data_IF_262728331689
#
_entry.id   IF_262728331689
#
_cell.length_a   1.000
_cell.length_b   1.000
_cell.length_c   1.000
_cell.angle_alpha   90.00
_cell.angle_beta   90.00
_cell.angle_gamma   90.00
#
_symmetry.space_group_name_H-M   'P 1'
#
loop_
_entity.id
_entity.type
_entity.pdbx_description
1 polymer ?
#
# COMPACT_ATOMS: atom_id res chain seq x y z
N UNK A 1 6.30 31.81 12.67
CA UNK A 1 6.35 30.34 12.07
C UNK A 1 5.57 29.39 11.48
N UNK A 2 5.84 28.75 10.54
CA UNK A 2 4.86 27.82 9.42
C UNK A 2 4.17 26.91 11.01
N UNK A 3 2.93 26.67 11.23
CA UNK A 3 2.75 25.50 12.03
C UNK A 3 2.94 24.24 11.47
N UNK A 4 3.81 23.25 12.50
CA UNK A 4 4.54 22.24 11.96
C UNK A 4 3.19 21.71 11.47
N UNK A 5 2.93 20.98 10.48
CA UNK A 5 1.74 19.79 9.68
C UNK A 5 1.55 18.20 10.43
N UNK A 6 2.96 17.92 10.91
CA UNK A 6 3.24 16.86 11.96
C UNK A 6 3.30 17.70 13.28
N UNK A 7 2.67 17.55 14.27
CA UNK A 7 3.39 17.59 15.45
C UNK A 7 3.94 16.51 16.07
N UNK A 8 5.84 17.14 16.86
CA UNK A 8 6.34 15.39 16.96
C UNK A 8 5.93 14.59 17.84
N UNK A 9 5.01 15.47 18.82
CA UNK A 9 4.15 14.35 19.54
C UNK A 9 3.52 13.31 18.86
N UNK A 10 2.96 13.41 17.71
CA UNK A 10 2.01 12.60 17.07
C UNK A 10 3.11 11.11 16.13
N UNK A 11 4.33 11.71 16.05
CA UNK A 11 5.44 10.71 15.40
C UNK A 11 4.98 8.92 15.72
N UNK A 12 5.52 8.84 16.73
CA UNK A 12 5.42 7.75 17.99
C UNK A 12 3.87 7.11 17.33
N UNK A 13 3.17 7.84 18.04
CA UNK A 13 1.57 7.40 17.96
C UNK A 13 1.22 7.06 16.16
N UNK A 14 2.11 7.60 15.09
CA UNK A 14 1.58 7.02 13.93
C UNK A 14 2.64 6.05 13.40
N UNK A 15 4.20 5.84 14.42
CA UNK A 15 4.62 4.84 14.03
C UNK A 15 3.96 2.96 14.44
N UNK A 16 3.09 3.34 15.72
CA UNK A 16 2.50 2.46 16.70
C UNK A 16 1.48 2.16 15.40
N UNK A 17 0.65 3.29 14.85
CA UNK A 17 -0.30 2.69 14.07
C UNK A 17 0.01 2.19 12.91
N UNK A 18 1.34 2.11 12.44
CA UNK A 18 1.86 1.78 11.01
C UNK A 18 2.47 0.12 11.51
N UNK A 19 2.89 -0.20 12.68
CA UNK A 19 2.73 -1.32 13.07
C UNK A 19 1.96 -2.27 12.78
N UNK A 20 0.90 -1.87 13.78
CA UNK A 20 -1.24 -2.27 13.33
C UNK A 20 -1.10 -2.35 12.56
N UNK A 21 -1.20 -2.10 11.42
CA UNK A 21 -1.21 -2.05 9.89
C UNK A 21 -0.12 -3.01 8.90
N UNK A 22 0.97 -2.98 9.56
CA UNK A 22 1.95 -4.27 9.07
C UNK A 22 1.70 -5.39 8.84
N UNK A 23 1.01 -6.03 10.08
CA UNK A 23 0.26 -7.17 10.63
C UNK A 23 -0.44 -7.68 8.75
N UNK A 24 0.20 -8.72 8.60
CA UNK A 24 -0.32 -9.66 7.57
C UNK A 24 -2.00 -9.35 8.11
N UNK A 25 -2.80 -8.81 7.33
CA UNK A 25 -4.39 -9.46 7.28
C UNK A 25 -4.01 -11.08 6.55
N UNK A 26 -3.72 -12.23 7.70
CA UNK A 26 -3.92 -12.83 7.33
C UNK A 26 -5.38 -13.04 6.48
N UNK A 27 -5.87 -13.12 5.57
CA UNK A 27 -7.00 -13.27 4.66
C UNK A 27 -7.59 -14.79 5.47
N UNK A 28 -8.72 -13.85 6.56
CA UNK A 28 -9.02 -14.89 7.09
C UNK A 28 -10.23 -15.67 6.65
N UNK A 29 -9.99 -16.29 5.46
CA UNK A 29 -10.95 -16.76 4.41
C UNK A 29 -10.61 -17.96 4.30
N UNK A 30 -10.85 -19.22 4.75
CA UNK A 30 -10.92 -20.43 4.10
C UNK A 30 -11.58 -20.54 2.83
N UNK A 31 -10.99 -20.19 1.58
CA UNK A 31 -11.41 -20.25 0.40
C UNK A 31 -11.90 -19.21 -0.63
N UNK A 32 -11.76 -17.59 0.09
CA UNK A 32 -11.39 -16.78 -0.78
C UNK A 32 -10.09 -15.74 -0.82
N UNK A 33 -9.79 -15.88 -1.90
CA UNK A 33 -8.69 -14.95 -2.51
C UNK A 33 -7.49 -14.81 -1.59
N UNK A 34 -6.96 -15.91 -2.02
CA UNK A 34 -5.33 -15.06 -1.59
C UNK A 34 -4.98 -14.79 -3.45
N UNK A 35 -4.31 -13.88 -3.12
CA UNK A 35 -4.16 -12.79 -4.16
C UNK A 35 -4.50 -13.49 -5.81
N UNK A 36 -5.31 -13.07 -6.49
CA UNK A 36 -5.21 -13.74 -7.94
C UNK A 36 -4.61 -12.95 -8.59
N UNK A 37 -3.99 -11.72 -7.52
CA UNK A 37 -2.76 -10.83 -8.74
C UNK A 37 -1.63 -12.15 -8.99
N UNK A 38 -0.96 -11.99 -9.71
CA UNK A 38 -0.01 -12.66 -10.06
C UNK A 38 1.11 -11.19 -10.34
N UNK A 39 1.84 -11.24 -9.09
CA UNK A 39 2.71 -10.27 -8.75
C UNK A 39 4.36 -10.81 -9.77
N UNK A 40 4.67 -9.82 -10.29
CA UNK A 40 5.97 -9.70 -11.37
C UNK A 40 7.41 -10.38 -10.52
N UNK A 41 7.21 -11.07 -9.54
CA UNK A 41 8.04 -10.88 -8.10
C UNK A 41 9.19 -12.22 -8.42
N UNK A 42 10.55 -11.72 -8.36
CA UNK A 42 11.17 -12.50 -8.68
C UNK A 42 11.45 -13.70 -7.58
N UNK A 43 10.99 -13.87 -6.25
CA UNK A 43 11.34 -14.38 -5.25
C UNK A 43 10.59 -15.46 -4.95
N UNK A 44 11.18 -16.78 -5.13
CA UNK A 44 10.41 -17.88 -4.60
C UNK A 44 9.91 -18.35 -3.37
N UNK A 45 8.29 -18.44 -3.30
CA UNK A 45 7.95 -18.35 -1.61
C UNK A 45 7.48 -19.67 -1.23
N UNK A 46 6.78 -21.08 -1.84
CA UNK A 46 6.61 -22.05 -1.80
C UNK A 46 5.89 -22.68 -2.96
N UNK A 47 5.84 -23.76 -3.31
CA UNK A 47 5.05 -24.87 -3.57
C UNK A 47 3.89 -24.78 -3.28
N UNK A 48 2.59 -25.49 -4.49
CA UNK A 48 1.49 -25.82 -3.94
C UNK A 48 0.75 -27.21 -5.05
N UNK A 49 0.24 -28.05 -4.79
CA UNK A 49 -0.38 -28.62 -5.81
C UNK A 49 -1.29 -27.90 -6.90
N UNK A 50 -1.24 -28.72 -7.94
CA UNK A 50 -1.94 -28.36 -9.01
C UNK A 50 -3.33 -28.24 -8.74
N UNK A 51 -4.35 -27.34 -9.01
CA UNK A 51 -5.70 -27.10 -9.21
C UNK A 51 -6.23 -27.04 -11.03
N UNK A 52 -7.29 -27.48 -11.54
CA UNK A 52 -7.96 -27.32 -12.12
C UNK A 52 -8.29 -25.96 -12.58
N UNK A 53 -7.45 -25.58 -13.58
CA UNK A 53 -8.06 -23.91 -13.92
C UNK A 53 -6.37 -23.10 -13.70
N UNK A 54 -5.36 -23.60 -13.04
CA UNK A 54 -3.69 -23.29 -12.27
C UNK A 54 -3.07 -22.94 -14.28
N UNK A 55 -2.65 -21.98 -14.30
CA UNK A 55 -1.82 -21.71 -15.45
C UNK A 55 -0.31 -22.94 -15.34
N UNK A 56 -0.46 -23.67 -16.25
CA UNK A 56 0.57 -24.41 -16.95
C UNK A 56 2.15 -24.15 -16.84
N UNK A 57 2.15 -22.43 -17.23
CA UNK A 57 3.49 -21.89 -17.25
C UNK A 57 4.22 -21.94 -15.88
N UNK A 58 3.45 -22.48 -14.70
CA UNK A 58 3.81 -22.47 -13.15
C UNK A 58 4.10 -23.38 -13.09
N UNK A 59 4.11 -24.31 -13.09
CA UNK A 59 4.17 -25.84 -12.73
C UNK A 59 5.47 -25.50 -12.65
N UNK A 60 6.32 -26.99 -11.93
CA UNK A 60 7.79 -27.14 -12.04
C UNK A 60 7.31 -28.39 -12.83
N UNK A 61 8.02 -28.49 -13.69
CA UNK A 61 8.33 -29.88 -14.34
C UNK A 61 9.14 -30.62 -13.83
N UNK A 62 10.44 -30.30 -13.01
CA UNK A 62 11.30 -30.67 -12.50
C UNK A 62 10.94 -31.60 -11.05
N UNK A 63 9.73 -30.56 -10.50
CA UNK A 63 9.43 -31.48 -9.46
C UNK A 63 8.23 -32.51 -9.79
N UNK A 64 7.63 -32.40 -10.45
CA UNK A 64 6.93 -32.78 -11.38
C UNK A 64 7.81 -35.05 -11.86
N UNK A 65 9.03 -34.50 -12.50
CA UNK A 65 9.71 -35.50 -13.19
C UNK A 65 10.55 -36.44 -11.68
N UNK A 66 10.25 -35.40 -10.67
CA UNK A 66 11.11 -36.56 -9.27
C UNK A 66 10.27 -37.52 -8.04
N UNK A 67 8.70 -36.69 -8.31
CA UNK A 67 7.36 -36.85 -7.59
C UNK A 67 6.34 -37.39 -8.34
N UNK A 68 6.09 -37.10 -9.58
CA UNK A 68 4.86 -37.87 -10.55
C UNK A 68 3.66 -37.10 -10.07
N UNK A 69 3.68 -35.72 -9.35
CA UNK A 69 2.53 -34.84 -8.71
C UNK A 69 3.35 -33.60 -8.92
N UNK A 70 1.68 -32.88 -9.61
CA UNK A 70 2.25 -31.33 -10.13
C UNK A 70 1.87 -30.53 -8.79
N UNK A 71 2.64 -29.41 -8.96
CA UNK A 71 3.06 -28.87 -8.11
C UNK A 71 3.66 -27.24 -8.75
N UNK A 72 2.83 -26.65 -9.10
CA UNK A 72 2.53 -24.77 -9.18
C UNK A 72 3.46 -23.98 -8.00
N UNK A 73 4.64 -23.31 -8.54
CA UNK A 73 5.52 -22.60 -7.77
C UNK A 73 4.35 -21.43 -7.48
N UNK A 74 4.44 -20.89 -6.13
CA UNK A 74 4.23 -19.40 -5.67
C UNK A 74 5.55 -18.67 -5.65
N UNK A 75 5.49 -17.57 -5.90
CA UNK A 75 6.28 -16.26 -5.75
C UNK A 75 5.68 -15.12 -4.60
N UNK A 76 6.70 -15.05 -3.35
CA UNK A 76 6.13 -13.73 -2.73
C UNK A 76 5.91 -12.51 -3.38
N UNK A 77 4.70 -12.08 -3.71
CA UNK A 77 4.20 -11.02 -3.99
C UNK A 77 4.35 -9.59 -3.11
N UNK A 78 5.46 -8.97 -3.54
CA UNK A 78 5.40 -7.43 -2.85
C UNK A 78 4.07 -6.65 -3.49
N UNK A 79 3.03 -6.71 -2.54
CA UNK A 79 2.14 -5.64 -3.19
C UNK A 79 2.67 -4.33 -2.55
N UNK A 80 2.78 -3.48 -3.59
CA UNK A 80 2.91 -2.02 -3.12
C UNK A 80 1.47 -1.60 -4.15
N UNK A 81 1.30 -1.04 -2.97
CA UNK A 81 0.43 0.23 -3.21
C UNK A 81 0.55 1.53 -3.56
N UNK A 82 0.11 2.54 -4.13
CA UNK A 82 -0.31 3.72 -4.85
C UNK A 82 -1.30 4.18 -4.15
N UNK A 83 -1.16 5.19 -2.79
CA UNK A 83 -2.05 5.86 -1.81
C UNK A 83 -1.82 7.09 -2.79
N UNK A 84 -3.13 7.70 -3.30
CA UNK A 84 -3.77 8.86 -4.08
C UNK A 84 -4.15 9.74 -3.18
N UNK A 85 -3.90 10.89 -2.39
CA UNK A 85 -4.41 11.92 -2.09
C UNK A 85 -5.16 12.77 -2.75
N UNK A 86 -6.05 13.24 -2.88
CA UNK A 86 -6.86 14.05 -3.67
C UNK A 86 -7.37 15.38 -2.68
N UNK A 87 -6.72 16.66 -2.28
CA UNK A 87 -7.34 17.35 -1.70
C UNK A 87 -8.12 18.65 -1.86
N UNK A 88 -9.26 19.12 -1.32
CA UNK A 88 -9.66 20.32 -2.17
C UNK A 88 -9.23 21.28 -0.99
N UNK A 89 -8.50 22.12 -2.25
CA UNK A 89 -8.01 23.66 -1.77
C UNK A 89 -8.84 24.90 -1.80
N UNK A 90 -10.12 24.76 -2.29
CA UNK A 90 -11.19 25.87 -2.59
C UNK A 90 -11.63 26.49 -1.54
N UNK A 91 -12.15 27.85 -1.54
CA UNK A 91 -12.13 29.15 -0.93
C UNK A 91 -13.36 28.29 0.38
N UNK A 92 -13.63 26.99 0.17
CA UNK A 92 -15.00 26.44 0.97
C UNK A 92 -13.96 25.80 1.92
N UNK A 93 -12.74 25.60 2.06
CA UNK A 93 -12.08 25.14 2.87
C UNK A 93 -11.08 26.06 3.90
N UNK A 94 -11.14 27.19 3.65
CA UNK A 94 -10.65 28.43 4.53
C UNK A 94 -12.21 28.95 5.33
N UNK A 95 -12.44 27.99 6.45
CA UNK A 95 -13.46 27.53 7.18
C UNK A 95 -12.89 27.55 8.69
N UNK A 96 -13.65 27.89 9.81
CA UNK A 96 -13.77 27.33 10.79
C UNK A 96 -12.61 28.44 11.86
N UNK A 97 -12.53 28.11 13.16
CA UNK A 97 -11.62 28.59 14.17
C UNK A 97 -10.25 27.83 14.20
N UNK A 98 -10.85 26.48 13.69
CA UNK A 98 -9.72 25.21 13.47
C UNK A 98 -10.19 25.07 12.14
N UNK A 99 -9.22 25.66 11.24
CA UNK A 99 -8.89 25.88 10.12
C UNK A 99 -8.95 24.55 9.32
N UNK A 100 -10.48 24.67 8.31
CA UNK A 100 -10.63 22.76 7.60
C UNK A 100 -9.25 22.42 6.75
N UNK A 101 -8.92 23.46 6.05
CA UNK A 101 -7.52 23.24 5.01
C UNK A 101 -6.18 22.39 5.67
N UNK A 102 -6.25 23.36 6.83
CA UNK A 102 -5.04 23.13 7.78
C UNK A 102 -5.07 21.82 8.40
N UNK A 103 -6.33 21.06 8.92
CA UNK A 103 -7.06 19.69 9.08
C UNK A 103 -6.85 18.43 7.99
N UNK A 104 -6.98 18.98 7.13
CA UNK A 104 -7.24 18.08 6.09
C UNK A 104 -5.67 18.05 5.70
N UNK A 105 -4.85 18.93 5.70
CA UNK A 105 -3.08 18.74 4.96
C UNK A 105 -2.69 17.94 6.33
N UNK A 106 -3.02 18.28 7.77
CA UNK A 106 -2.51 17.80 8.79
C UNK A 106 -2.52 16.16 8.84
N UNK A 107 -4.02 15.14 8.41
CA UNK A 107 -4.77 14.44 8.28
C UNK A 107 -3.84 13.43 6.60
N UNK A 108 -3.84 14.49 5.52
CA UNK A 108 -3.10 13.92 4.68
C UNK A 108 -1.67 13.48 4.87
N UNK A 109 -1.01 14.39 5.90
CA UNK A 109 0.44 13.86 5.91
C UNK A 109 0.82 12.72 6.77
N UNK A 110 -0.42 12.83 8.19
CA UNK A 110 -0.44 11.67 9.11
C UNK A 110 -0.87 10.06 8.18
N UNK A 111 -1.77 10.12 7.30
CA UNK A 111 -2.07 9.21 6.33
C UNK A 111 -0.82 8.53 5.46
N UNK A 112 -0.41 9.51 4.87
CA UNK A 112 0.89 10.02 4.26
C UNK A 112 2.17 8.89 4.63
N UNK A 113 2.47 9.35 5.88
CA UNK A 113 3.12 8.64 6.65
C UNK A 113 3.42 7.29 6.91
N UNK A 114 2.33 6.87 7.22
CA UNK A 114 1.93 5.91 7.60
C UNK A 114 1.84 4.95 6.09
N UNK A 115 1.69 5.17 5.20
CA UNK A 115 1.65 4.43 3.38
C UNK A 115 3.36 4.45 3.40
N UNK A 116 4.11 5.87 3.65
CA UNK A 116 5.46 5.71 3.12
C UNK A 116 6.56 4.51 3.84
N UNK A 117 5.48 4.54 5.33
CA UNK A 117 6.60 3.98 6.40
C UNK A 117 6.25 2.24 5.63
N UNK A 118 4.71 1.71 5.31
CA UNK A 118 4.20 0.81 4.78
C UNK A 118 4.90 0.38 3.34
N UNK A 119 5.98 1.10 2.78
CA UNK A 119 6.59 0.86 1.63
C UNK A 119 5.76 0.98 0.36
N UNK A 120 4.79 1.96 0.38
CA UNK A 120 3.56 2.79 -0.49
C UNK A 120 4.12 3.65 -1.08
N UNK A 121 3.78 3.60 -2.49
CA UNK A 121 3.87 5.04 -3.38
C UNK A 121 2.66 6.14 -2.73
N UNK A 122 3.26 7.36 -2.52
CA UNK A 122 2.66 8.41 -2.27
C UNK A 122 2.07 9.51 -3.56
N UNK A 123 0.76 9.87 -3.67
CA UNK A 123 1.03 10.87 -4.92
C UNK A 123 -0.08 11.84 -3.68
N UNK A 124 -0.16 13.35 -3.79
CA UNK A 124 -0.78 13.96 -3.67
C UNK A 124 -1.12 15.36 -4.65
N UNK A 125 -2.63 15.45 -5.03
CA UNK A 125 -2.86 16.64 -5.92
C UNK A 125 -4.13 17.39 -4.85
N UNK A 126 -3.42 18.54 -4.91
CA UNK A 126 -4.55 19.25 -4.37
C UNK A 126 -5.30 20.21 -5.57
N UNK A 127 -6.49 20.44 -5.52
CA UNK A 127 -7.54 20.48 -7.00
C UNK A 127 -8.62 21.73 -6.35
N UNK A 128 -8.43 22.64 -7.15
CA UNK A 128 -9.62 23.37 -6.79
C UNK A 128 -10.20 23.86 -8.34
N UNK A 129 -11.64 24.64 -8.86
CA UNK A 129 -12.29 24.61 -9.99
C UNK A 129 -11.79 24.84 -11.02
N UNK A 130 -10.56 25.17 -11.56
CA UNK A 130 -9.63 25.19 -12.24
C UNK A 130 -8.00 25.08 -11.79
N UNK A 131 -7.74 25.17 -11.15
CA UNK A 131 -6.58 24.42 -10.37
C UNK A 131 -6.18 22.90 -9.72
N UNK A 132 -4.81 22.59 -10.76
CA UNK A 132 -4.47 21.10 -10.24
C UNK A 132 -3.20 21.14 -9.96
N UNK A 133 -2.96 20.94 -8.74
CA UNK A 133 -1.14 20.57 -8.63
C UNK A 133 -1.07 18.87 -8.33
N UNK A 134 -0.39 18.64 -8.73
CA UNK A 134 -0.02 17.08 -8.05
C UNK A 134 1.46 17.38 -7.20
N UNK A 135 1.45 16.91 -6.09
CA UNK A 135 3.01 16.09 -5.76
C UNK A 135 3.39 14.42 -5.73
N UNK A 136 4.65 14.24 -6.27
CA UNK A 136 4.73 13.04 -5.78
C UNK A 136 4.73 12.40 -7.63
N UNK A 137 4.78 10.89 -7.56
CA UNK A 137 4.65 9.89 -6.33
C UNK A 137 6.32 10.10 -5.38
N UNK A 138 6.17 9.55 -4.18
CA UNK A 138 7.32 9.54 -3.44
C UNK A 138 7.39 8.52 -2.68
N UNK A 139 8.58 8.03 -2.92
CA UNK A 139 8.65 6.48 -1.63
C UNK A 139 9.12 7.02 -0.48
N UNK A 140 8.73 5.84 0.04
CA UNK A 140 9.39 5.11 1.50
C UNK A 140 10.58 5.02 1.32
N UNK A 141 12.26 5.39 2.14
CA UNK A 141 13.67 5.73 2.13
C UNK A 141 13.02 4.13 2.53
N UNK A 142 13.96 3.05 1.57
CA UNK A 142 14.67 2.30 2.31
C UNK A 142 15.62 2.33 2.96
N UNK A 143 15.81 2.38 4.17
CA UNK A 143 17.05 1.96 5.35
C UNK A 143 17.65 0.77 5.32
#
# INVERSE_FOLDING_TARGET
>A
MPETLLDPTLAPRLEQLSLALRRPHRGDGRGDRRSLRRGTSLEFADFRPYAVGDDLRHVDWNAYARSDHLFVKLYEEEERFLVHFILDVSRSMDWGSANKLAFALRLVAALGYVGLVGNSRLLVTLADRGFVRSHGPVWGRRE
#
